data_IF_923414193850
#
_entry.id   IF_923414193850
#
_cell.length_a   1.000
_cell.length_b   1.000
_cell.length_c   1.000
_cell.angle_alpha   90.00
_cell.angle_beta   90.00
_cell.angle_gamma   90.00
#
_symmetry.space_group_name_H-M   'P 1'
#
loop_
_entity.id
_entity.type
_entity.pdbx_description
1 polymer ?
#
# COMPACT_ATOMS: atom_id res chain seq x y z
N UNK A 1 16.36 -10.40 -11.78
CA UNK A 1 15.98 -8.75 -11.04
C UNK A 1 15.66 -8.35 -9.31
N UNK A 2 14.25 -8.81 -9.67
CA UNK A 2 13.37 -8.93 -8.57
C UNK A 2 13.84 -8.87 -7.31
N UNK A 3 14.10 -10.55 -7.34
CA UNK A 3 14.65 -11.58 -6.14
C UNK A 3 15.56 -11.10 -5.64
N UNK A 4 16.83 -10.81 -6.18
CA UNK A 4 18.32 -10.26 -6.32
C UNK A 4 18.01 -9.08 -5.38
N UNK A 5 17.63 -8.18 -6.04
CA UNK A 5 16.84 -6.50 -5.39
C UNK A 5 16.42 -6.84 -4.16
N UNK A 6 15.50 -8.15 -3.41
CA UNK A 6 14.94 -8.08 -2.52
C UNK A 6 16.38 -8.59 -1.70
N UNK A 7 17.10 -9.46 -1.84
CA UNK A 7 18.07 -10.18 -1.19
C UNK A 7 19.16 -9.52 -1.18
N UNK A 8 19.75 -8.06 -1.67
CA UNK A 8 20.41 -6.94 -1.29
C UNK A 8 19.97 -6.17 -0.59
N UNK A 9 18.85 -5.75 -0.87
CA UNK A 9 17.76 -4.62 -0.22
C UNK A 9 17.47 -5.10 1.94
N UNK A 10 17.82 -6.30 1.85
CA UNK A 10 17.21 -7.07 3.49
C UNK A 10 18.61 -7.36 3.82
N UNK A 11 19.38 -8.09 3.19
CA UNK A 11 20.43 -8.69 3.31
C UNK A 11 20.62 -10.22 3.57
N UNK A 12 19.76 -10.58 3.25
CA UNK A 12 19.28 -12.12 3.17
C UNK A 12 20.35 -13.06 2.74
N UNK A 13 21.20 -13.40 3.69
CA UNK A 13 22.04 -14.36 3.16
C UNK A 13 23.77 -13.65 2.84
N UNK A 14 23.21 -12.40 2.12
CA UNK A 14 24.44 -11.39 1.68
C UNK A 14 24.59 -10.05 2.72
N UNK A 15 25.85 -9.27 2.62
CA UNK A 15 25.99 -8.33 2.88
C UNK A 15 24.67 -7.09 2.32
N UNK A 16 24.25 -6.77 3.59
CA UNK A 16 22.85 -5.78 3.50
C UNK A 16 23.47 -4.39 2.23
N UNK A 17 22.78 -4.62 1.13
CA UNK A 17 23.48 -3.16 0.13
C UNK A 17 21.98 -2.47 -0.36
N UNK A 18 21.77 -2.06 0.57
CA UNK A 18 20.41 -1.07 -0.10
C UNK A 18 20.07 -0.63 -1.33
N UNK A 19 21.21 0.61 -1.56
CA UNK A 19 21.96 1.26 -2.77
C UNK A 19 21.56 0.02 -4.41
N UNK A 20 22.01 -0.95 -4.05
CA UNK A 20 22.06 -2.09 -4.69
C UNK A 20 20.87 -2.59 -5.21
N UNK A 21 20.40 -3.31 -4.02
CA UNK A 21 19.36 -3.76 -3.89
C UNK A 21 17.79 -2.90 -4.53
N UNK A 22 17.84 -1.74 -4.59
CA UNK A 22 16.60 -0.35 -5.10
C UNK A 22 17.07 -0.44 -6.61
N UNK A 23 18.61 -0.35 -6.85
CA UNK A 23 19.03 -0.47 -8.32
C UNK A 23 18.28 -1.74 -9.32
N UNK A 24 18.22 -2.63 -8.61
CA UNK A 24 17.60 -4.43 -9.12
C UNK A 24 16.20 -4.19 -9.22
N UNK A 25 15.70 -3.61 -7.95
CA UNK A 25 14.13 -3.49 -8.17
C UNK A 25 13.80 -2.42 -9.11
N UNK A 26 14.23 -1.27 -9.41
CA UNK A 26 13.98 -0.35 -10.33
C UNK A 26 14.26 -0.71 -12.35
N UNK A 27 15.26 -1.45 -11.78
CA UNK A 27 15.69 -2.54 -13.17
C UNK A 27 14.49 -3.17 -13.50
N UNK A 28 14.12 -4.01 -12.34
CA UNK A 28 12.73 -5.27 -12.45
C UNK A 28 11.26 -4.96 -12.89
N UNK A 29 11.25 -3.16 -12.25
CA UNK A 29 9.64 -2.76 -12.45
C UNK A 29 10.00 -2.19 -13.64
N UNK A 30 11.17 -1.17 -14.55
CA UNK A 30 11.39 -1.24 -15.55
C UNK A 30 11.24 -1.98 -17.03
N UNK A 31 11.17 -3.45 -16.49
CA UNK A 31 10.75 -4.73 -17.09
C UNK A 31 9.77 -4.73 -17.09
N UNK A 32 8.34 -4.64 -16.30
CA UNK A 32 7.31 -4.45 -16.14
C UNK A 32 6.94 -5.49 -15.24
N UNK A 33 7.77 -5.99 -13.99
CA UNK A 33 7.59 -6.32 -13.15
C UNK A 33 6.65 -5.66 -11.81
N UNK A 34 5.34 -5.63 -11.69
CA UNK A 34 4.36 -5.40 -10.61
C UNK A 34 5.32 -5.30 -9.11
N UNK A 35 5.74 -6.35 -8.98
CA UNK A 35 6.15 -6.71 -7.42
C UNK A 35 7.23 -5.95 -7.30
N UNK A 36 7.84 -5.92 -7.84
CA UNK A 36 9.11 -4.39 -7.87
C UNK A 36 8.79 -3.42 -7.49
N UNK A 37 7.78 -2.73 -8.09
CA UNK A 37 6.79 -1.42 -8.27
C UNK A 37 6.35 -1.21 -6.93
N UNK A 38 5.58 -2.76 -6.52
CA UNK A 38 4.89 -2.25 -5.41
C UNK A 38 5.89 -2.28 -4.14
N UNK A 39 7.05 -3.54 -4.05
CA UNK A 39 8.40 -3.35 -3.44
C UNK A 39 8.61 -1.88 -3.16
N UNK A 40 8.78 -1.33 -4.11
CA UNK A 40 9.43 -0.03 -4.37
C UNK A 40 8.56 1.22 -3.67
N UNK A 41 7.51 0.96 -3.93
CA UNK A 41 6.28 1.67 -3.18
C UNK A 41 6.55 1.74 -1.64
N UNK A 42 6.48 0.56 -0.98
CA UNK A 42 6.30 0.04 0.54
C UNK A 42 8.39 0.87 0.53
N UNK A 43 9.36 0.48 0.32
CA UNK A 43 10.49 1.32 0.65
C UNK A 43 10.25 2.30 0.93
N UNK A 44 9.50 3.69 -0.32
CA UNK A 44 9.57 4.64 -0.26
C UNK A 44 8.32 5.53 0.31
N UNK A 45 7.49 5.04 1.38
CA UNK A 45 6.60 4.67 2.24
C UNK A 45 7.03 4.76 3.55
N UNK A 46 8.03 3.95 3.79
CA UNK A 46 8.69 3.88 5.25
C UNK A 46 9.27 4.90 5.30
N UNK A 47 9.26 5.44 6.66
CA UNK A 47 9.76 6.33 7.16
C UNK A 47 11.01 6.18 7.73
N UNK A 48 11.12 5.14 8.20
CA UNK A 48 12.30 4.85 9.08
C UNK A 48 14.00 4.33 7.94
N UNK A 49 13.58 4.63 6.93
CA UNK A 49 15.03 4.43 6.08
C UNK A 49 14.74 5.56 5.06
N UNK A 50 16.18 5.50 4.73
CA UNK A 50 17.33 6.72 4.32
C UNK A 50 16.20 7.06 2.74
N UNK A 51 15.56 6.34 2.04
CA UNK A 51 15.03 6.26 0.97
C UNK A 51 13.50 7.18 1.31
N UNK A 52 12.97 6.95 2.09
CA UNK A 52 11.40 7.52 2.26
C UNK A 52 10.84 8.47 1.39
N UNK A 53 10.41 8.45 0.40
CA UNK A 53 9.62 9.88 -0.18
C UNK A 53 8.15 9.16 -0.71
N UNK A 54 7.51 9.83 0.13
CA UNK A 54 5.78 9.25 0.31
C UNK A 54 5.16 9.95 -1.29
N UNK A 55 5.61 10.74 -1.85
CA UNK A 55 5.25 11.17 -2.94
C UNK A 55 5.52 10.02 -4.33
N UNK A 56 7.01 10.05 -4.14
CA UNK A 56 7.27 8.29 -5.27
C UNK A 56 6.47 7.15 -4.32
N UNK A 57 6.26 7.59 -3.86
CA UNK A 57 5.35 5.97 -3.32
C UNK A 57 4.21 6.14 -3.69
N UNK A 58 3.10 7.06 -3.73
CA UNK A 58 1.83 7.34 -3.72
C UNK A 58 1.91 7.06 -5.73
N UNK A 59 2.98 7.48 -6.07
CA UNK A 59 2.65 7.36 -7.68
C UNK A 59 3.00 6.01 -7.92
N UNK A 60 4.12 5.29 -7.32
CA UNK A 60 3.96 3.98 -8.04
C UNK A 60 2.72 2.85 -7.27
N UNK A 61 2.41 3.61 -6.50
CA UNK A 61 1.07 2.81 -5.90
C UNK A 61 -0.01 2.95 -6.81
N UNK A 62 -0.31 4.22 -7.14
CA UNK A 62 -0.78 4.70 -8.30
C UNK A 62 -1.02 3.81 -9.49
N UNK A 63 0.14 4.01 -9.94
CA UNK A 63 0.19 2.95 -10.91
C UNK A 63 0.08 1.68 -11.28
N UNK A 64 0.22 0.88 -10.07
CA UNK A 64 -0.09 -0.74 -10.24
C UNK A 64 -1.53 -0.45 -9.90
N UNK A 65 -2.34 0.52 -8.78
CA UNK A 65 -3.91 0.32 -8.26
C UNK A 65 -4.30 0.62 -10.07
N UNK A 66 -3.99 1.49 -10.46
CA UNK A 66 -5.08 2.30 -11.50
C UNK A 66 -4.37 1.32 -12.92
N UNK A 67 -3.83 0.38 -12.79
CA UNK A 67 -3.44 -0.21 -14.07
C UNK A 67 -4.73 -0.91 -14.38
N UNK A 68 -4.91 -0.67 -16.08
CA UNK A 68 -6.29 -1.25 -17.04
C UNK A 68 -6.27 -2.69 -17.10
N UNK A 69 -4.87 -3.39 -16.97
CA UNK A 69 -5.29 -4.49 -17.38
C UNK A 69 -5.20 -5.28 -16.47
N UNK A 70 -4.54 -4.71 -15.12
CA UNK A 70 -4.73 -5.73 -13.81
C UNK A 70 -4.34 -4.70 -12.93
N UNK A 71 -5.47 -4.36 -12.28
CA UNK A 71 -5.57 -3.57 -11.23
C UNK A 71 -4.78 -3.88 -9.70
N UNK A 72 -4.18 -3.53 -9.36
CA UNK A 72 -3.14 -4.44 -7.77
C UNK A 72 -4.06 -3.69 -6.43
N UNK A 73 -5.03 -4.59 -6.07
CA UNK A 73 -5.60 -4.36 -5.15
C UNK A 73 -4.96 -4.17 -3.50
N UNK A 74 -3.34 -4.68 -3.72
CA UNK A 74 -2.81 -4.37 -2.29
C UNK A 74 -1.98 -2.77 -2.42
N UNK A 75 -2.11 -1.77 -3.61
CA UNK A 75 -1.94 -0.71 -4.07
C UNK A 75 -2.75 -0.17 -3.71
N UNK A 76 -4.27 -0.37 -4.22
CA UNK A 76 -5.37 0.60 -3.72
C UNK A 76 -5.82 0.35 -2.03
N UNK A 77 -5.43 -0.66 -1.82
CA UNK A 77 -5.70 -1.01 0.07
C UNK A 77 -4.32 -0.05 0.50
N UNK A 78 -3.17 0.60 0.09
CA UNK A 78 -2.21 1.24 0.79
C UNK A 78 -2.47 2.69 0.18
N UNK A 79 -3.30 3.08 -0.77
CA UNK A 79 -3.57 4.45 -1.32
C UNK A 79 -4.41 4.76 -0.57
N UNK A 80 -5.77 3.99 -0.12
CA UNK A 80 -6.39 4.14 1.15
C UNK A 80 -6.19 4.04 2.20
N UNK A 81 -5.59 3.59 2.80
CA UNK A 81 -4.64 3.86 4.18
C UNK A 81 -4.07 4.94 4.34
N UNK A 82 -3.27 5.54 2.99
CA UNK A 82 -2.85 6.99 3.12
C UNK A 82 -3.19 8.05 3.32
N UNK A 83 -4.17 7.99 2.42
CA UNK A 83 -5.32 9.08 1.76
C UNK A 83 -6.37 9.66 3.20
N UNK A 84 -6.40 8.18 3.80
CA UNK A 84 -7.20 8.14 5.39
C UNK A 84 -6.68 9.24 6.45
N UNK A 85 -5.10 8.52 6.32
CA UNK A 85 -4.24 9.10 7.37
C UNK A 85 -3.40 10.18 7.31
N UNK A 86 -3.65 11.09 6.20
CA UNK A 86 -2.89 11.82 6.02
C UNK A 86 -1.17 11.67 5.94
N UNK A 87 -0.91 10.48 5.62
CA UNK A 87 0.85 10.02 5.83
C UNK A 87 1.30 10.57 4.24
N UNK A 88 2.08 11.88 4.70
CA UNK A 88 2.77 13.05 3.87
C UNK A 88 2.47 12.99 2.65
N UNK A 89 0.77 13.50 2.66
CA UNK A 89 -0.45 14.07 2.09
C UNK A 89 -1.11 14.66 2.76
N UNK A 90 -1.71 15.24 2.22
CA UNK A 90 -3.02 16.14 2.62
C UNK A 90 -4.23 14.74 2.74
N UNK A 91 -5.45 14.90 3.90
CA UNK A 91 -5.75 13.90 4.42
C UNK A 91 -6.46 14.06 3.18
N UNK A 92 -7.52 12.80 2.64
CA UNK A 92 -8.50 13.03 1.70
C UNK A 92 -9.21 11.43 2.26
N UNK A 93 -10.80 11.96 2.63
CA UNK A 93 -11.17 10.96 3.30
C UNK A 93 -12.11 10.30 1.98
N UNK A 94 -12.71 10.90 1.25
CA UNK A 94 -13.33 10.25 0.21
C UNK A 94 -12.60 9.23 -1.03
N UNK A 95 -11.40 10.45 -0.82
CA UNK A 95 -10.15 9.22 -1.95
C UNK A 95 -10.00 8.25 -1.14
N UNK A 96 -9.99 8.31 -0.02
CA UNK A 96 -9.24 6.87 1.38
C UNK A 96 -10.33 6.00 0.65
N UNK A 97 -11.31 6.67 1.33
CA UNK A 97 -12.72 5.36 1.30
C UNK A 97 -12.71 4.68 -0.15
N UNK A 98 -12.85 5.37 -1.32
CA UNK A 98 -12.85 4.88 -2.72
C UNK A 98 -11.84 4.03 -2.97
N UNK A 99 -10.34 4.07 -2.64
CA UNK A 99 -9.51 3.07 -2.76
C UNK A 99 -9.80 1.69 -1.78
N UNK A 100 -10.53 1.70 -0.80
CA UNK A 100 -10.21 0.86 -0.18
C UNK A 100 -11.69 0.28 -0.59
N UNK A 101 -13.26 0.70 -0.94
CA UNK A 101 -13.94 0.15 -1.36
C UNK A 101 -13.42 -0.91 -2.62
N UNK A 102 -12.93 0.21 -4.12
CA UNK A 102 -12.54 -0.95 -4.79
C UNK A 102 -11.25 -1.85 -4.29
N UNK A 103 -10.27 -1.83 -3.52
CA UNK A 103 -9.41 -2.92 -3.14
C UNK A 103 -10.67 -3.83 -2.29
N UNK A 104 -11.51 -3.97 -1.68
CA UNK A 104 -13.10 -4.48 -0.83
C UNK A 104 -12.96 -5.55 -2.13
N UNK A 105 -13.96 -5.02 -3.53
CA UNK A 105 -14.32 -5.08 -4.23
C UNK A 105 -13.35 -5.94 -5.09
N UNK A 106 -12.30 -6.35 -5.38
CA UNK A 106 -11.23 -6.79 -5.80
C UNK A 106 -10.89 -7.79 -4.61
N UNK A 107 -11.49 -7.97 -3.17
CA UNK A 107 -10.78 -8.97 -2.66
C UNK A 107 -10.17 -8.93 -1.59
N UNK A 108 -9.54 -7.66 -1.34
CA UNK A 108 -8.26 -7.50 -0.08
C UNK A 108 -8.73 -7.27 1.08
N UNK A 109 -9.09 -8.45 2.07
CA UNK A 109 -9.37 -8.52 3.13
C UNK A 109 -8.73 -7.19 4.11
N UNK A 110 -7.23 -6.89 3.57
CA UNK A 110 -6.67 -5.84 5.08
C UNK A 110 -7.74 -4.45 4.30
N UNK A 111 -7.69 -4.16 3.26
CA UNK A 111 -9.09 -2.82 2.99
C UNK A 111 -9.97 -3.06 3.47
N UNK A 112 -11.19 -4.08 3.54
CA UNK A 112 -12.38 -4.51 4.79
C UNK A 112 -11.95 -4.21 6.12
N UNK A 113 -10.50 -5.24 6.58
CA UNK A 113 -10.23 -4.49 8.08
C UNK A 113 -9.79 -3.02 8.58
N UNK A 114 -9.18 -2.35 7.36
CA UNK A 114 -8.55 -0.68 7.37
C UNK A 114 -9.94 0.00 7.40
N UNK A 115 -10.95 -0.39 6.45
CA UNK A 115 -12.51 0.09 6.53
C UNK A 115 -12.96 0.14 7.90
N UNK A 116 -12.91 -0.95 8.23
CA UNK A 116 -13.79 -1.28 9.82
C UNK A 116 -13.04 -0.76 10.76
N UNK A 117 -11.65 -0.53 10.77
CA UNK A 117 -10.41 0.13 12.02
C UNK A 117 -11.13 1.64 11.77
N UNK A 118 -11.33 2.35 10.51
CA UNK A 118 -11.67 3.51 10.30
C UNK A 118 -12.96 3.86 10.63
N UNK A 119 -14.38 2.94 11.19
CA UNK A 119 -15.88 3.43 11.55
C UNK A 119 -15.97 3.06 12.59
N UNK A 120 -15.00 1.95 13.39
CA UNK A 120 -14.72 1.80 14.66
C UNK A 120 -14.01 3.12 15.50
N UNK A 121 -13.46 3.98 14.92
CA UNK A 121 -12.81 5.39 15.68
C UNK A 121 -13.69 6.29 16.01
N UNK A 122 -14.18 5.96 17.08
CA UNK A 122 -15.00 7.09 17.81
C UNK A 122 -14.72 8.82 17.65
N UNK A 123 -12.95 9.01 17.37
CA UNK A 123 -12.15 10.28 17.28
C UNK A 123 -12.68 11.48 16.23
N UNK A 124 -13.50 10.57 15.33
CA UNK A 124 -14.09 11.20 13.96
C UNK A 124 -15.48 11.03 13.69
N UNK A 125 -15.95 12.07 12.87
CA UNK A 125 -17.57 12.50 12.73
C UNK A 125 -18.27 11.18 11.62
N UNK A 126 -17.25 10.43 11.27
CA UNK A 126 -17.85 9.21 9.89
C UNK A 126 -17.38 7.86 10.99
N UNK A 127 -17.45 8.12 12.62
CA UNK A 127 -17.41 6.93 13.69
C UNK A 127 -18.65 6.11 13.48
N UNK A 128 -19.09 4.83 13.11
CA UNK A 128 -20.45 3.66 12.74
C UNK A 128 -19.69 2.53 13.60
N UNK A 129 -20.14 2.38 14.65
CA UNK A 129 -19.74 0.82 15.08
C UNK A 129 -20.23 -0.18 14.64
N UNK A 130 -21.89 0.38 14.53
CA UNK A 130 -22.73 -1.25 14.04
C UNK A 130 -21.92 -1.26 12.29
N UNK A 131 -21.36 -0.85 11.35
CA UNK A 131 -20.51 -0.73 10.12
C UNK A 131 -19.20 -1.67 10.50
N UNK A 132 -18.69 -0.90 11.29
CA UNK A 132 -17.21 -1.72 11.73
C UNK A 132 -17.53 -3.23 12.27
N UNK A 133 -18.54 -3.02 13.34
CA UNK A 133 -18.78 -4.65 13.15
C UNK A 133 -19.20 -5.79 12.53
N UNK A 134 -20.25 -5.34 10.78
CA UNK A 134 -20.64 -5.76 10.42
C UNK A 134 -19.36 -6.03 9.48
N UNK A 135 -18.34 -5.51 8.99
CA UNK A 135 -17.17 -5.50 8.54
C UNK A 135 -15.70 -6.25 8.48
N UNK A 136 -16.15 -6.43 10.02
CA UNK A 136 -15.17 -7.64 10.78
C UNK A 136 -15.50 -8.76 10.61
N UNK A 137 -17.15 -9.15 11.08
CA UNK A 137 -17.48 -10.73 10.62
C UNK A 137 -17.92 -10.76 9.26
N UNK A 138 -17.87 -10.45 8.50
CA UNK A 138 -17.85 -10.75 7.36
C UNK A 138 -16.03 -11.03 6.79
N UNK A 139 -14.83 -10.74 7.71
CA UNK A 139 -13.72 -10.99 7.37
C UNK A 139 -13.49 -12.63 8.23
N UNK A 140 -14.21 -12.58 9.08
CA UNK A 140 -14.35 -13.99 9.66
C UNK A 140 -14.70 -15.52 9.27
N UNK A 141 -15.87 -14.96 8.37
CA UNK A 141 -16.41 -16.47 7.70
C UNK A 141 -15.51 -16.40 6.34
#
# INVERSE_FOLDING_TARGET
MFRLGSIYFNGNGVEKNTVLGLQYLDHAAKSGNKYAKITMAGIYSNGDNEFYDMNKAIRLYKDCAENENEPDTFSMYRLGAIYLKGKGVEKDIELGLHYLNNAIDGGNSFAKITLADFYADSTHDMYDIAKAIQLYKDCAE
#
